data_IF_537655828845
#
_entry.id   IF_537655828845
#
_cell.length_a   1.000
_cell.length_b   1.000
_cell.length_c   1.000
_cell.angle_alpha   90.00
_cell.angle_beta   90.00
_cell.angle_gamma   90.00
#
_symmetry.space_group_name_H-M   'P 1'
#
loop_
_entity.id
_entity.type
_entity.pdbx_description
1 polymer ?
#
# COMPACT_ATOMS: atom_id res chain seq x y z
N UNK A 1 -65.25 24.31 20.72
CA UNK A 1 -64.93 23.01 20.46
C UNK A 1 -65.75 21.94 21.30
N UNK A 2 -65.95 21.24 21.28
CA UNK A 2 -66.34 19.43 22.62
C UNK A 2 -65.03 19.08 22.91
N UNK A 3 -64.79 19.09 24.53
CA UNK A 3 -63.74 18.03 24.88
C UNK A 3 -62.99 17.13 23.55
N UNK A 4 -64.36 16.54 23.12
CA UNK A 4 -64.09 15.47 21.98
C UNK A 4 -63.60 15.85 20.66
N UNK A 5 -63.53 16.87 19.84
CA UNK A 5 -62.71 17.94 18.96
C UNK A 5 -61.89 18.29 19.31
N UNK A 6 -61.23 18.23 20.30
CA UNK A 6 -60.19 18.86 20.53
C UNK A 6 -59.17 17.42 20.67
N UNK A 7 -59.96 16.21 21.55
CA UNK A 7 -59.07 14.84 21.43
C UNK A 7 -58.87 14.41 20.23
N UNK A 8 -59.54 14.87 19.22
CA UNK A 8 -59.97 14.36 17.47
C UNK A 8 -58.24 15.25 17.15
N UNK A 9 -58.32 15.90 17.28
CA UNK A 9 -57.07 17.13 16.77
C UNK A 9 -55.66 16.74 17.16
N UNK A 10 -56.04 16.35 18.52
CA UNK A 10 -54.65 15.80 18.97
C UNK A 10 -53.98 14.99 18.71
N UNK A 11 -55.26 13.61 18.64
CA UNK A 11 -54.76 12.11 18.19
C UNK A 11 -54.45 12.56 16.68
N UNK A 12 -54.81 13.44 15.61
CA UNK A 12 -54.74 13.47 14.38
C UNK A 12 -53.18 14.18 14.05
N UNK A 13 -52.66 14.84 15.03
CA UNK A 13 -51.34 15.61 15.15
C UNK A 13 -50.49 14.80 15.76
N UNK A 14 -50.62 14.14 16.85
CA UNK A 14 -49.32 13.61 17.79
C UNK A 14 -48.92 12.37 17.68
N UNK A 15 -50.40 11.57 17.00
CA UNK A 15 -49.87 10.15 16.29
C UNK A 15 -48.41 9.83 14.91
N UNK A 16 -49.00 11.15 14.36
CA UNK A 16 -48.05 10.80 13.22
C UNK A 16 -46.86 11.28 13.56
N UNK A 17 -46.53 11.99 14.80
CA UNK A 17 -44.97 12.59 15.37
C UNK A 17 -44.44 11.66 15.92
N UNK A 18 -45.36 10.52 16.71
CA UNK A 18 -44.76 9.42 17.49
C UNK A 18 -44.26 8.52 16.13
N UNK A 19 -45.36 8.10 15.24
CA UNK A 19 -44.57 7.54 14.28
C UNK A 19 -43.18 7.84 13.76
N UNK A 20 -42.84 9.22 13.04
CA UNK A 20 -41.76 9.75 13.18
C UNK A 20 -40.84 9.49 13.35
N UNK A 21 -41.21 10.03 14.90
CA UNK A 21 -39.88 9.49 16.02
C UNK A 21 -39.40 8.36 15.76
N UNK A 22 -40.33 7.68 16.48
CA UNK A 22 -40.03 5.82 16.10
C UNK A 22 -39.75 5.44 14.80
N UNK A 23 -39.79 5.62 13.25
CA UNK A 23 -39.09 5.72 12.50
C UNK A 23 -37.79 6.37 12.23
N UNK A 24 -37.59 7.79 12.77
CA UNK A 24 -35.97 8.09 13.33
C UNK A 24 -35.25 7.05 13.43
N UNK A 25 -35.79 6.50 14.93
CA UNK A 25 -35.32 6.02 16.04
C UNK A 25 -34.93 4.33 14.96
N UNK A 26 -35.09 4.09 14.49
CA UNK A 26 -34.82 3.00 13.68
C UNK A 26 -33.73 2.91 12.56
N UNK A 27 -34.08 4.23 12.05
CA UNK A 27 -32.57 4.49 10.92
C UNK A 27 -31.69 4.61 11.72
N UNK A 28 -32.03 5.65 12.70
CA UNK A 28 -30.26 5.62 13.56
C UNK A 28 -30.08 4.83 14.25
N UNK A 29 -30.87 3.33 14.42
CA UNK A 29 -29.80 1.84 15.18
C UNK A 29 -29.47 1.20 13.65
N UNK A 30 -29.98 1.46 12.42
CA UNK A 30 -29.74 1.13 11.51
C UNK A 30 -27.98 1.65 10.99
N UNK A 31 -28.24 3.18 10.72
CA UNK A 31 -27.06 3.89 10.56
C UNK A 31 -26.10 3.66 11.56
N UNK A 32 -26.22 3.39 12.76
CA UNK A 32 -25.33 3.02 14.17
C UNK A 32 -24.87 1.07 13.63
N UNK A 33 -25.36 0.07 13.06
CA UNK A 33 -25.06 -1.04 12.76
C UNK A 33 -24.02 -1.05 11.49
N UNK A 34 -24.58 -0.16 10.21
CA UNK A 34 -23.60 -0.07 9.43
C UNK A 34 -22.04 0.60 9.50
N UNK A 35 -22.14 1.62 10.45
CA UNK A 35 -21.36 2.06 10.83
C UNK A 35 -20.17 1.16 11.60
N UNK A 36 -20.68 0.50 12.49
CA UNK A 36 -19.65 -1.02 12.95
C UNK A 36 -19.80 -1.94 12.31
N UNK A 37 -20.03 -2.09 10.86
CA UNK A 37 -19.55 -2.90 10.09
C UNK A 37 -18.14 -2.01 9.75
N UNK A 38 -18.62 -1.03 9.11
CA UNK A 38 -17.92 -0.37 8.25
C UNK A 38 -15.99 -0.21 8.94
N UNK A 39 -16.11 -0.04 10.33
CA UNK A 39 -15.46 0.47 11.54
C UNK A 39 -14.27 -1.54 11.31
N UNK A 40 -14.65 -1.93 11.20
CA UNK A 40 -14.43 -3.78 10.91
C UNK A 40 -13.78 -3.58 9.86
N UNK A 41 -14.48 -3.61 8.71
CA UNK A 41 -13.65 -3.75 7.53
C UNK A 41 -12.48 -2.83 7.27
N UNK A 42 -12.55 -1.27 7.92
CA UNK A 42 -11.41 -0.76 8.00
C UNK A 42 -10.44 -1.21 8.30
N UNK A 43 -10.41 -1.95 10.01
CA UNK A 43 -9.35 -2.55 10.37
C UNK A 43 -8.98 -3.92 9.76
N UNK A 44 -9.67 -4.24 9.21
CA UNK A 44 -9.41 -5.36 8.33
C UNK A 44 -8.02 -4.63 6.86
N UNK A 45 -8.86 -4.18 6.38
CA UNK A 45 -8.05 -2.85 5.33
C UNK A 45 -6.77 -2.62 5.96
N UNK A 46 -6.56 -2.11 6.97
CA UNK A 46 -5.52 -1.57 8.08
C UNK A 46 -4.31 -2.72 8.10
N UNK A 47 -5.02 -3.87 8.93
CA UNK A 47 -4.42 -4.89 9.11
C UNK A 47 -3.25 -5.52 7.68
N UNK A 48 -4.41 -5.98 6.73
CA UNK A 48 -3.80 -6.08 5.28
C UNK A 48 -2.80 -5.57 5.13
N UNK A 49 -3.00 -3.70 5.10
CA UNK A 49 -2.08 -3.24 4.59
C UNK A 49 -0.36 -3.48 5.55
N UNK A 50 -0.37 -3.10 6.71
CA UNK A 50 0.59 -3.03 7.68
C UNK A 50 0.95 -4.40 8.09
N UNK A 51 0.56 -5.54 7.99
CA UNK A 51 1.12 -7.24 7.91
C UNK A 51 1.62 -7.80 7.29
N UNK A 52 1.05 -8.07 5.87
CA UNK A 52 1.36 -8.13 4.68
C UNK A 52 1.95 -7.66 3.71
N UNK A 53 1.21 -6.69 3.33
CA UNK A 53 1.89 -5.50 2.20
C UNK A 53 3.02 -4.74 2.50
N UNK A 54 3.39 -3.71 3.47
CA UNK A 54 4.43 -3.00 3.59
C UNK A 54 5.43 -4.02 4.26
N UNK A 55 5.62 -5.00 4.64
CA UNK A 55 7.02 -6.06 4.89
C UNK A 55 7.55 -6.54 3.80
N UNK A 56 6.72 -7.19 3.12
CA UNK A 56 7.27 -7.81 1.49
C UNK A 56 7.37 -6.76 0.80
N UNK A 57 6.84 -5.46 0.74
CA UNK A 57 7.61 -4.44 0.08
C UNK A 57 8.90 -3.58 0.30
N UNK A 58 8.91 -3.18 1.67
CA UNK A 58 10.24 -3.09 2.06
C UNK A 58 11.34 -4.45 1.86
N UNK A 59 11.05 -5.84 1.87
CA UNK A 59 11.76 -6.36 1.90
C UNK A 59 12.70 -6.43 0.32
N UNK A 60 11.38 -6.48 -0.78
CA UNK A 60 11.56 -6.31 -1.87
C UNK A 60 12.91 -5.16 -2.46
N UNK A 61 12.09 -3.94 -1.98
CA UNK A 61 12.81 -2.39 -1.95
C UNK A 61 14.41 -2.90 -1.68
N UNK A 62 14.48 -3.75 -0.20
CA UNK A 62 16.21 -3.87 0.09
C UNK A 62 16.51 -5.00 -0.43
N UNK A 63 16.58 -6.17 -0.99
CA UNK A 63 16.68 -6.91 -1.86
C UNK A 63 17.20 -6.12 -3.49
N UNK A 64 16.27 -5.05 -3.88
CA UNK A 64 16.95 -4.44 -5.31
C UNK A 64 17.97 -3.72 -4.77
N UNK A 65 18.26 -2.65 -4.04
CA UNK A 65 18.72 -2.13 -3.63
C UNK A 65 19.90 -2.93 -2.98
N UNK A 66 20.31 -4.03 -2.29
CA UNK A 66 21.68 -4.45 -2.37
C UNK A 66 22.08 -5.25 -3.37
N UNK A 67 21.57 -5.66 -4.79
CA UNK A 67 21.60 -6.41 -5.83
C UNK A 67 22.08 -4.99 -6.83
N UNK A 68 21.54 -4.07 -7.19
CA UNK A 68 21.76 -2.93 -7.75
C UNK A 68 23.65 -1.85 -7.18
N UNK A 69 23.82 -1.82 -5.66
CA UNK A 69 25.18 -1.84 -5.09
C UNK A 69 25.56 -2.71 -5.03
N UNK A 70 25.49 -3.93 -5.22
CA UNK A 70 26.78 -5.24 -5.66
C UNK A 70 26.88 -4.92 -7.02
N UNK A 71 26.08 -4.71 -8.13
CA UNK A 71 25.89 -4.34 -9.78
C UNK A 71 27.40 -3.60 -9.68
N UNK A 72 27.20 -2.26 -9.08
CA UNK A 72 28.27 -1.06 -9.06
C UNK A 72 29.30 -1.66 -8.32
N UNK A 73 29.36 -2.57 -7.53
CA UNK A 73 31.03 -2.42 -6.76
C UNK A 73 31.60 -3.96 -7.77
N UNK A 74 30.86 -4.60 -8.41
CA UNK A 74 31.26 -5.66 -8.87
C UNK A 74 31.65 -4.76 -10.49
N UNK A 75 31.53 -3.81 -11.27
CA UNK A 75 31.62 -2.73 -12.20
C UNK A 75 32.97 -2.12 -11.85
N UNK A 76 33.05 -1.54 -10.85
CA UNK A 76 34.46 -1.19 -10.41
C UNK A 76 35.56 -2.41 -10.02
N UNK A 77 35.54 -3.17 -9.75
CA UNK A 77 36.06 -4.44 -9.72
C UNK A 77 36.85 -5.22 -11.00
N UNK A 78 35.91 -5.11 -11.96
CA UNK A 78 35.62 -5.67 -13.34
C UNK A 78 36.64 -4.61 -13.71
N UNK A 79 36.61 -3.09 -14.04
CA UNK A 79 37.77 -2.33 -14.29
C UNK A 79 38.81 -2.17 -13.84
N UNK A 80 38.61 -2.76 -12.79
CA UNK A 80 40.04 -2.29 -11.77
C UNK A 80 40.84 -3.65 -12.36
N UNK A 81 40.44 -4.92 -12.59
CA UNK A 81 40.69 -6.33 -13.01
C UNK A 81 41.25 -6.11 -14.61
N UNK A 82 40.49 -5.20 -15.18
CA UNK A 82 41.10 -5.08 -16.46
C UNK A 82 42.22 -3.94 -16.80
N UNK A 83 42.09 -3.13 -16.36
CA UNK A 83 43.43 -2.48 -15.99
C UNK A 83 44.33 -2.93 -15.87
N UNK A 84 44.62 -3.97 -14.69
CA UNK A 84 45.95 -4.45 -14.39
C UNK A 84 46.08 -4.94 -15.24
N UNK A 85 44.92 -5.94 -16.06
CA UNK A 85 45.36 -7.50 -16.67
C UNK A 85 46.04 -6.92 -18.18
N UNK A 86 45.26 -5.39 -18.43
CA UNK A 86 45.99 -5.17 -19.88
C UNK A 86 47.52 -4.00 -19.41
N UNK A 87 47.61 -3.84 -18.40
CA UNK A 87 49.05 -3.31 -18.07
C UNK A 87 49.87 -4.35 -17.82
N UNK A 88 49.53 -5.70 -17.37
CA UNK A 88 50.48 -6.24 -17.68
C UNK A 88 50.61 -6.95 -19.14
N UNK A 89 49.36 -7.24 -19.69
CA UNK A 89 49.65 -7.99 -21.07
C UNK A 89 50.78 -6.88 -22.15
N UNK A 90 50.53 -5.44 -21.98
CA UNK A 90 50.77 -4.93 -22.68
C UNK A 90 52.83 -4.73 -22.07
N UNK A 91 53.37 -4.96 -20.96
CA UNK A 91 54.59 -5.33 -20.52
C UNK A 91 55.12 -6.77 -20.97
N UNK A 92 54.08 -7.70 -20.90
CA UNK A 92 54.73 -8.80 -21.79
C UNK A 92 54.59 -9.34 -23.35
N UNK A 93 53.89 -7.88 -24.14
CA UNK A 93 53.84 -8.04 -25.61
C UNK A 93 52.42 -8.84 -25.69
N UNK A 94 51.37 -9.36 -25.17
CA UNK A 94 50.69 -10.04 -25.29
C UNK A 94 49.54 -9.76 -25.87
N UNK A 95 48.82 -9.78 -27.02
CA UNK A 95 47.72 -10.14 -27.57
C UNK A 95 46.53 -10.71 -27.49
N UNK A 96 46.09 -10.57 -26.32
CA UNK A 96 44.42 -11.37 -25.87
C UNK A 96 43.50 -11.42 -26.87
N UNK A 97 43.32 -12.32 -26.91
CA UNK A 97 41.96 -12.93 -27.96
C UNK A 97 40.63 -12.21 -28.06
N UNK A 98 39.68 -11.75 -28.85
CA UNK A 98 38.75 -10.70 -28.62
C UNK A 98 37.71 -11.81 -27.58
N UNK A 99 37.56 -12.70 -27.45
CA UNK A 99 37.01 -13.22 -26.30
C UNK A 99 37.08 -13.96 -25.11
N UNK A 100 38.37 -12.91 -24.80
CA UNK A 100 38.72 -12.72 -23.50
C UNK A 100 39.02 -11.04 -23.29
N UNK A 101 38.55 -10.55 -24.14
CA UNK A 101 38.53 -9.21 -24.11
C UNK A 101 37.14 -8.82 -22.66
N UNK A 102 37.11 -8.05 -21.89
CA UNK A 102 36.04 -7.74 -21.12
C UNK A 102 35.74 -6.35 -22.10
N UNK A 103 34.13 -6.30 -22.60
CA UNK A 103 33.66 -5.88 -23.30
C UNK A 103 33.03 -4.27 -22.60
N UNK A 104 33.81 -3.21 -23.32
CA UNK A 104 33.18 -2.07 -23.01
C UNK A 104 31.89 -1.83 -22.76
N UNK A 105 31.38 -1.56 -21.88
CA UNK A 105 30.09 -0.64 -21.69
C UNK A 105 30.15 1.01 -22.01
N UNK A 106 29.75 1.42 -23.17
CA UNK A 106 29.82 2.98 -23.29
C UNK A 106 28.85 3.26 -22.67
#
# INVERSE_FOLDING_TARGET
>A
MTGSDFKKLLDETVKPLQQGLDGVRSGLDEVRSDLSEVKQELKEVKDIQEQRILPSLTYIETTVKSYADRYVINEDHIRRVDKRLTTVEDNLGIQPPQELMIPSVE
#
